data_IF_221624267195
#
_entry.id   IF_221624267195
#
_cell.length_a   1.000
_cell.length_b   1.000
_cell.length_c   1.000
_cell.angle_alpha   90.00
_cell.angle_beta   90.00
_cell.angle_gamma   90.00
#
_symmetry.space_group_name_H-M   'P 1'
#
loop_
_entity.id
_entity.type
_entity.pdbx_description
1 polymer ?
#
# COMPACT_ATOMS: atom_id res chain seq x y z
N UNK A 1 -9.74 13.87 0.84
CA UNK A 1 -10.05 15.43 0.51
C UNK A 1 -10.84 16.20 0.71
N UNK A 2 -12.55 15.43 0.83
CA UNK A 2 -13.22 16.17 1.24
C UNK A 2 -12.93 17.20 3.00
N UNK A 3 -12.53 16.48 3.49
CA UNK A 3 -11.94 17.84 4.85
C UNK A 3 -11.61 19.11 4.93
N UNK A 4 -10.88 18.82 3.74
CA UNK A 4 -9.50 19.91 3.27
C UNK A 4 -10.62 21.12 2.82
N UNK A 5 -11.34 20.65 2.00
CA UNK A 5 -12.69 22.06 1.24
C UNK A 5 -13.53 22.32 2.71
N UNK A 6 -13.60 21.58 3.52
CA UNK A 6 -14.77 21.90 4.16
C UNK A 6 -13.87 22.90 5.39
N UNK A 7 -12.68 23.12 5.44
CA UNK A 7 -11.82 23.72 6.32
C UNK A 7 -11.32 25.52 5.45
N UNK A 8 -10.91 24.82 4.19
CA UNK A 8 -11.20 26.34 3.56
C UNK A 8 -11.62 26.67 2.14
N UNK A 9 -13.31 26.81 2.00
CA UNK A 9 -14.07 26.92 1.49
C UNK A 9 -13.66 28.57 0.06
N UNK A 10 -12.63 29.27 0.42
CA UNK A 10 -12.32 30.07 -0.35
C UNK A 10 -11.22 29.74 -1.36
N UNK A 11 -10.00 28.88 -1.07
CA UNK A 11 -9.03 28.58 -1.91
C UNK A 11 -8.85 27.28 -2.67
N UNK A 12 -9.12 27.26 -3.67
CA UNK A 12 -8.75 25.86 -4.28
C UNK A 12 -7.42 25.49 -4.38
N UNK A 13 -6.45 26.75 -4.31
CA UNK A 13 -4.86 26.13 -4.72
C UNK A 13 -3.97 25.30 -3.60
N UNK A 14 -4.76 25.82 -2.43
CA UNK A 14 -4.30 25.46 -0.79
C UNK A 14 -4.41 23.63 -0.99
N UNK A 15 -5.20 23.44 -1.22
CA UNK A 15 -5.84 21.59 -1.31
C UNK A 15 -4.69 20.82 -1.43
N UNK A 16 -4.73 21.41 -3.20
CA UNK A 16 -3.47 20.85 -3.71
C UNK A 16 -2.39 21.04 -3.58
N UNK A 17 -1.82 21.67 -3.12
CA UNK A 17 -0.47 22.24 -2.92
C UNK A 17 0.06 21.38 -1.47
N UNK A 18 -1.02 20.96 -0.66
CA UNK A 18 -0.85 20.14 0.72
C UNK A 18 -1.39 18.40 0.35
N UNK A 19 -1.70 17.99 -0.94
CA UNK A 19 -2.06 16.73 -1.23
C UNK A 19 -0.82 16.87 -2.22
N UNK A 20 -0.57 17.80 -2.94
CA UNK A 20 1.34 17.31 -3.69
C UNK A 20 2.72 17.32 -2.90
N UNK A 21 1.98 17.98 -1.37
CA UNK A 21 3.74 17.87 -0.48
C UNK A 21 3.12 16.53 0.22
N UNK A 22 2.43 16.20 0.49
CA UNK A 22 1.82 14.68 1.11
C UNK A 22 2.53 13.63 0.21
N UNK A 23 2.22 13.47 -0.90
CA UNK A 23 2.19 12.41 -1.89
C UNK A 23 4.19 12.49 -2.42
N UNK A 24 4.69 13.93 -2.58
CA UNK A 24 6.32 14.21 -1.98
C UNK A 24 7.11 13.28 -1.14
N UNK A 25 6.53 13.35 -0.03
CA UNK A 25 6.21 13.12 1.47
C UNK A 25 6.75 11.16 1.36
N UNK A 26 5.61 10.81 0.91
CA UNK A 26 5.25 9.34 1.04
C UNK A 26 6.55 9.06 -0.61
N UNK A 27 6.24 10.04 -1.48
CA UNK A 27 7.71 9.09 -2.42
C UNK A 27 8.73 9.38 -1.84
N UNK A 28 9.36 10.01 -1.37
CA UNK A 28 10.63 10.36 -0.60
C UNK A 28 10.88 8.84 0.89
N UNK A 29 9.88 8.50 1.75
CA UNK A 29 9.37 7.43 2.43
C UNK A 29 9.76 6.23 1.51
N UNK A 30 9.22 6.34 0.76
CA UNK A 30 9.10 4.91 -0.15
C UNK A 30 10.34 4.91 -0.87
N UNK A 31 11.47 5.53 -1.46
CA UNK A 31 12.57 5.46 -2.21
C UNK A 31 13.25 5.19 -0.85
N UNK A 32 13.65 5.45 0.29
CA UNK A 32 13.95 5.39 1.65
C UNK A 32 13.78 3.91 1.81
N UNK A 33 12.90 3.44 1.94
CA UNK A 33 12.53 2.01 2.09
C UNK A 33 13.02 0.95 0.94
N UNK A 34 13.02 1.56 -0.29
CA UNK A 34 13.48 0.90 -1.15
C UNK A 34 14.98 0.48 -1.30
N UNK A 35 15.73 1.42 -0.81
CA UNK A 35 16.88 1.57 -0.25
C UNK A 35 17.29 0.48 0.40
N UNK A 36 16.60 0.34 2.00
CA UNK A 36 16.52 -0.51 2.75
C UNK A 36 15.95 -1.56 2.55
N UNK A 37 15.65 -1.72 1.54
CA UNK A 37 14.82 -3.24 1.22
C UNK A 37 16.22 -3.78 0.22
N UNK A 38 16.51 -3.20 -0.44
CA UNK A 38 17.82 -3.55 -1.44
C UNK A 38 19.17 -3.70 -1.00
N UNK A 39 19.51 -3.01 0.22
CA UNK A 39 20.18 -2.80 1.24
C UNK A 39 20.54 -4.12 1.69
N UNK A 40 19.37 -4.67 2.42
CA UNK A 40 19.44 -5.61 3.27
C UNK A 40 19.28 -7.25 2.51
N UNK A 41 19.04 -7.24 1.27
CA UNK A 41 19.02 -8.31 0.03
C UNK A 41 20.60 -8.25 -0.58
N UNK A 42 21.34 -7.45 -0.48
CA UNK A 42 22.47 -7.41 -0.96
C UNK A 42 23.79 -6.29 -0.43
N UNK A 43 24.06 -5.23 -1.23
CA UNK A 43 25.20 -4.67 -0.34
C UNK A 43 24.87 -3.00 -0.24
N UNK A 44 24.96 -2.38 0.18
CA UNK A 44 24.76 -0.60 0.49
C UNK A 44 24.73 -0.39 -0.70
N UNK A 45 25.12 0.21 -1.87
CA UNK A 45 25.87 0.31 -2.82
C UNK A 45 24.39 -0.05 -3.62
N UNK A 46 23.90 -0.89 -3.93
CA UNK A 46 22.63 -1.61 -4.72
C UNK A 46 21.31 -1.06 -3.99
N UNK A 47 21.70 -0.85 -2.86
CA UNK A 47 20.23 0.04 -2.19
C UNK A 47 20.69 1.35 -2.63
N UNK A 48 21.64 2.16 -2.96
CA UNK A 48 21.84 3.63 -3.18
C UNK A 48 21.50 3.58 -4.63
N UNK A 49 21.45 2.43 -5.79
CA UNK A 49 21.22 2.54 -7.17
C UNK A 49 20.17 2.18 -7.20
N UNK A 50 19.41 1.19 -6.55
CA UNK A 50 17.57 0.84 -6.53
C UNK A 50 16.96 2.32 -6.61
N UNK A 51 17.86 3.23 -4.54
CA UNK A 51 16.25 3.95 -4.40
C UNK A 51 16.94 5.45 -5.46
N UNK A 52 18.11 5.29 -6.48
CA UNK A 52 18.18 6.16 -7.15
C UNK A 52 17.40 6.16 -8.47
N UNK A 53 17.45 4.86 -9.45
CA UNK A 53 16.63 4.09 -10.44
C UNK A 53 14.72 4.22 -9.86
N UNK A 54 14.36 3.78 -8.87
CA UNK A 54 13.01 4.50 -8.08
C UNK A 54 12.97 6.24 -8.15
N UNK A 55 13.69 6.70 -7.52
CA UNK A 55 13.31 8.32 -7.51
C UNK A 55 13.28 9.19 -8.64
N UNK A 56 13.70 8.32 -9.77
CA UNK A 56 14.63 9.29 -11.38
C UNK A 56 13.49 8.79 -12.37
N UNK A 57 13.36 7.77 -11.74
CA UNK A 57 12.14 7.11 -13.10
C UNK A 57 10.82 7.96 -13.31
N UNK A 58 10.76 9.11 -14.21
CA UNK A 58 9.61 9.52 -14.89
C UNK A 58 8.06 9.13 -14.19
N UNK A 59 8.09 8.04 -14.55
CA UNK A 59 6.64 7.30 -14.67
C UNK A 59 6.53 7.01 -12.98
N UNK A 60 7.33 6.89 -12.42
CA UNK A 60 7.22 6.29 -10.42
C UNK A 60 6.88 7.93 -10.33
N UNK A 61 7.52 9.19 -10.70
CA UNK A 61 7.37 10.77 -10.48
C UNK A 61 6.10 10.88 -10.75
N UNK A 62 5.52 10.75 -12.26
CA UNK A 62 4.48 10.98 -12.57
C UNK A 62 2.93 10.23 -11.75
N UNK A 63 3.08 8.74 -11.42
CA UNK A 63 2.31 8.22 -10.56
C UNK A 63 2.05 8.73 -9.32
N UNK A 64 3.18 8.73 -8.43
CA UNK A 64 3.19 9.00 -7.31
C UNK A 64 2.41 10.21 -7.21
N UNK A 65 2.47 11.70 -8.04
CA UNK A 65 2.45 12.92 -8.13
C UNK A 65 0.89 13.16 -8.96
N UNK A 66 0.26 12.03 -9.19
CA UNK A 66 -1.31 12.09 -9.93
C UNK A 66 -2.20 12.34 -8.58
N UNK A 67 -2.30 12.44 -7.95
CA UNK A 67 -2.91 12.52 -6.70
C UNK A 67 -4.12 11.52 -6.12
N UNK A 68 -3.51 10.15 -6.95
CA UNK A 68 -4.20 9.18 -6.60
C UNK A 68 -3.45 8.66 -5.22
N UNK A 69 -4.12 7.44 -4.98
CA UNK A 69 -3.97 6.47 -3.78
C UNK A 69 -2.77 5.57 -4.35
N UNK A 70 -2.33 5.40 -5.51
CA UNK A 70 -1.42 4.51 -5.59
C UNK A 70 -0.18 4.82 -4.75
N UNK A 71 0.63 6.38 -4.66
CA UNK A 71 1.68 6.69 -4.26
C UNK A 71 1.15 5.95 -2.69
N UNK A 72 0.18 5.97 -1.65
CA UNK A 72 -0.16 5.32 -0.42
C UNK A 72 0.49 3.97 -0.45
N UNK A 73 -0.52 3.48 -1.74
CA UNK A 73 -0.72 1.77 -1.50
C UNK A 73 1.13 1.10 -1.78
N UNK A 74 1.43 2.27 -2.60
CA UNK A 74 3.04 1.62 -2.62
C UNK A 74 4.01 1.93 -1.50
N UNK A 75 3.72 2.66 -1.09
CA UNK A 75 4.56 3.11 0.23
C UNK A 75 3.82 1.89 1.50
N UNK A 76 2.65 1.13 1.49
CA UNK A 76 2.08 0.55 2.58
C UNK A 76 3.14 -1.07 1.62
N UNK A 77 2.95 -1.51 0.38
CA UNK A 77 3.98 -2.66 0.15
C UNK A 77 4.78 -2.53 0.33
N UNK A 78 6.15 -1.04 0.03
CA UNK A 78 7.17 -0.78 0.16
C UNK A 78 7.48 -1.45 2.14
N UNK A 79 6.81 -0.90 2.92
CA UNK A 79 6.63 -0.87 3.85
C UNK A 79 6.61 -2.23 4.73
N UNK A 80 5.62 -3.14 4.42
CA UNK A 80 5.29 -4.47 4.53
C UNK A 80 6.30 -5.41 4.35
N UNK A 81 6.48 -4.87 2.72
CA UNK A 81 7.63 -6.34 2.52
C UNK A 81 9.01 -5.67 3.15
N UNK A 82 9.45 -5.03 3.54
CA UNK A 82 10.36 -4.28 4.67
C UNK A 82 10.76 -4.48 5.32
N UNK A 83 9.19 -4.87 6.43
CA UNK A 83 8.87 -5.30 7.74
C UNK A 83 9.40 -7.13 7.51
N UNK A 84 8.65 -7.43 6.55
CA UNK A 84 8.73 -8.81 6.72
C UNK A 84 10.06 -9.38 6.51
N UNK A 85 10.85 -8.89 5.57
CA UNK A 85 12.13 -9.17 5.53
C UNK A 85 12.74 -8.94 6.13
N UNK A 86 12.86 -7.83 6.89
CA UNK A 86 14.06 -8.01 8.31
C UNK A 86 13.59 -8.31 9.46
N UNK A 87 12.64 -8.51 9.87
CA UNK A 87 12.12 -9.09 11.44
C UNK A 87 11.16 -10.82 10.94
N UNK A 88 10.96 -10.76 10.26
CA UNK A 88 9.41 -11.99 9.88
C UNK A 88 10.68 -13.24 8.81
N UNK A 89 10.82 -12.85 8.06
CA UNK A 89 11.15 -13.74 7.17
C UNK A 89 12.21 -15.39 7.75
N UNK A 90 13.51 -14.32 8.20
CA UNK A 90 14.53 -15.03 8.46
C UNK A 90 14.12 -15.78 10.14
N UNK A 91 13.50 -15.58 10.69
CA UNK A 91 13.24 -15.91 12.24
C UNK A 91 12.51 -16.80 12.00
N UNK A 92 13.16 -17.85 13.04
CA UNK A 92 11.84 -18.72 13.65
C UNK A 92 11.12 -19.06 14.66
N UNK A 93 11.39 -17.87 15.44
CA UNK A 93 10.74 -17.55 16.51
C UNK A 93 10.54 -16.01 16.56
N UNK A 94 8.97 -15.89 16.17
CA UNK A 94 8.49 -14.56 16.16
C UNK A 94 7.63 -13.73 17.28
N UNK A 95 8.26 -13.12 17.99
CA UNK A 95 7.12 -12.48 18.84
C UNK A 95 6.20 -12.08 18.66
N UNK A 96 4.72 -12.76 19.28
CA UNK A 96 3.44 -12.18 18.90
C UNK A 96 3.50 -10.23 18.17
N UNK A 97 4.19 -9.59 18.73
CA UNK A 97 4.01 -8.48 18.95
C UNK A 97 4.40 -7.54 16.98
N UNK A 98 5.40 -8.34 16.52
CA UNK A 98 5.45 -8.39 15.13
C UNK A 98 5.22 -8.85 14.35
N UNK A 99 4.22 -9.90 14.72
CA UNK A 99 3.66 -10.21 13.83
C UNK A 99 1.72 -10.17 13.76
N UNK A 100 1.80 -9.24 14.33
CA UNK A 100 0.49 -8.06 14.96
C UNK A 100 0.98 -6.83 13.78
N UNK A 101 2.45 -6.70 14.04
CA UNK A 101 2.66 -5.32 13.15
C UNK A 101 2.51 -5.63 11.48
N UNK A 102 2.89 -6.54 11.61
CA UNK A 102 2.64 -7.45 10.32
C UNK A 102 1.30 -7.41 9.80
N UNK A 103 0.67 -7.84 10.38
CA UNK A 103 -0.80 -7.71 9.90
C UNK A 103 -1.63 -6.24 9.66
N UNK A 104 -1.46 -5.65 10.71
CA UNK A 104 -0.92 -3.72 10.73
C UNK A 104 -1.00 -3.71 9.28
N UNK A 105 0.56 -3.50 8.81
CA UNK A 105 0.94 -3.48 7.85
C UNK A 105 -0.26 -3.94 6.71
N UNK A 106 0.35 -5.17 6.66
CA UNK A 106 -0.99 -6.07 5.17
C UNK A 106 -2.09 -5.44 5.68
N UNK A 107 -2.76 -5.31 6.41
CA UNK A 107 -4.22 -4.91 6.66
C UNK A 107 -4.63 -3.47 5.66
N UNK A 108 -3.53 -2.47 6.18
CA UNK A 108 -3.53 -1.21 6.10
C UNK A 108 -2.97 -1.22 4.16
N UNK A 109 -2.34 -2.02 3.78
CA UNK A 109 -2.00 -2.02 2.42
C UNK A 109 -3.02 -2.39 1.59
N UNK A 110 -3.62 -3.62 2.14
CA UNK A 110 -5.26 -4.24 1.08
C UNK A 110 -5.74 -3.00 1.68
N UNK A 111 -6.50 -2.55 2.39
CA UNK A 111 -7.36 -1.32 2.61
C UNK A 111 -7.23 -0.12 1.77
N UNK A 112 -5.61 0.28 1.43
CA UNK A 112 -5.77 1.52 0.34
C UNK A 112 -6.08 0.73 -1.16
N UNK A 113 -5.21 -0.52 -1.02
CA UNK A 113 -5.69 -0.72 -2.72
C UNK A 113 -6.00 -2.56 -2.35
N UNK A 114 -7.06 -2.73 -2.71
CA UNK A 114 -7.81 -4.23 -2.24
C UNK A 114 -6.96 -5.33 -3.44
N UNK A 115 -6.31 -4.96 -4.70
CA UNK A 115 -5.58 -5.80 -5.13
C UNK A 115 -4.38 -6.37 -4.70
N UNK A 116 -3.94 -5.49 -3.69
CA UNK A 116 -2.48 -5.88 -2.89
C UNK A 116 -2.50 -6.86 -2.42
N UNK A 117 -4.13 -7.71 -1.82
CA UNK A 117 -4.15 -8.82 -1.67
C UNK A 117 -3.56 -10.07 -1.99
N UNK A 118 -3.23 -9.64 -3.25
CA UNK A 118 -2.13 -10.83 -3.82
C UNK A 118 -0.93 -10.67 -3.40
N UNK A 119 -0.59 -9.93 -3.57
CA UNK A 119 0.74 -9.22 -3.05
C UNK A 119 1.04 -9.74 -1.06
N UNK A 120 0.02 -9.74 -0.41
CA UNK A 120 -0.05 -10.02 0.84
C UNK A 120 0.15 -11.29 1.27
N UNK A 121 -0.68 -12.00 -0.08
CA UNK A 121 -0.93 -13.60 -0.02
C UNK A 121 0.34 -14.42 -0.64
N UNK A 122 1.46 -13.90 -1.11
CA UNK A 122 2.60 -14.13 -1.85
C UNK A 122 3.05 -13.92 -0.86
N UNK A 123 3.45 -13.03 -0.17
CA UNK A 123 4.28 -12.92 1.35
C UNK A 123 3.96 -14.19 2.45
N UNK A 124 2.89 -14.82 2.40
CA UNK A 124 2.35 -15.77 3.46
C UNK A 124 3.07 -17.11 2.60
N UNK A 125 2.73 -17.09 1.66
CA UNK A 125 3.02 -18.18 1.13
C UNK A 125 4.68 -18.86 1.14
N UNK A 126 5.56 -17.42 0.88
CA UNK A 126 6.88 -17.50 1.28
C UNK A 126 7.68 -17.85 2.59
N UNK A 127 6.24 -17.27 3.63
CA UNK A 127 6.20 -17.71 4.99
C UNK A 127 6.55 -19.17 5.31
N UNK A 128 5.30 -19.48 4.69
CA UNK A 128 4.66 -20.85 4.77
C UNK A 128 5.68 -21.78 4.52
N UNK A 129 6.35 -21.48 2.88
CA UNK A 129 7.10 -22.55 2.56
C UNK A 129 8.76 -22.29 3.21
N UNK A 130 8.79 -21.42 3.48
CA UNK A 130 10.39 -20.93 4.39
C UNK A 130 10.31 -21.90 5.15
N UNK A 131 8.91 -21.37 6.53
CA UNK A 131 8.60 -21.96 7.49
C UNK A 131 7.70 -22.98 7.59
N UNK A 132 8.22 -24.69 7.68
CA UNK A 132 7.26 -25.58 7.93
C UNK A 132 6.71 -25.86 9.57
N UNK A 133 5.99 -24.83 9.86
CA UNK A 133 5.61 -25.59 11.22
C UNK A 133 4.61 -25.31 11.86
N UNK A 134 3.80 -26.01 12.86
CA UNK A 134 2.65 -25.75 13.28
C UNK A 134 2.18 -24.01 13.53
N UNK A 135 3.21 -23.11 13.94
CA UNK A 135 3.24 -21.94 14.70
C UNK A 135 3.02 -21.44 13.42
N UNK A 136 3.45 -21.55 12.18
CA UNK A 136 3.67 -20.58 10.99
C UNK A 136 1.47 -20.23 10.92
N UNK A 137 1.00 -21.43 10.81
CA UNK A 137 -0.13 -21.53 11.08
C UNK A 137 -1.21 -20.15 11.55
N UNK A 138 -0.62 -20.58 13.41
CA UNK A 138 -0.89 -19.57 13.86
C UNK A 138 -0.71 -18.15 13.75
N UNK A 139 0.65 -18.08 13.39
CA UNK A 139 1.08 -16.42 12.94
C UNK A 139 -0.20 -16.17 11.79
N UNK A 140 0.14 -16.86 10.46
CA UNK A 140 -0.77 -16.25 9.91
C UNK A 140 -2.10 -16.38 9.75
N UNK A 141 -2.90 -16.90 10.83
CA UNK A 141 -4.16 -16.68 11.44
C UNK A 141 -4.35 -15.27 12.05
N UNK A 142 -3.83 -14.95 12.92
CA UNK A 142 -3.43 -14.02 13.36
C UNK A 142 -3.34 -12.73 12.48
N UNK A 143 -2.22 -13.04 11.77
CA UNK A 143 -2.15 -11.79 10.12
C UNK A 143 -3.40 -11.40 10.01
N UNK A 144 -4.55 -12.79 9.54
CA UNK A 144 -5.62 -12.60 9.01
C UNK A 144 -6.58 -11.97 9.65
N UNK A 145 -6.87 -12.79 10.60
CA UNK A 145 -8.05 -11.51 12.20
C UNK A 145 -7.36 -10.47 12.02
N UNK A 146 -6.21 -10.06 12.00
CA UNK A 146 -5.85 -8.28 12.12
C UNK A 146 -6.25 -7.85 10.63
N UNK A 147 -5.49 -8.16 9.65
CA UNK A 147 -6.19 -7.64 8.27
C UNK A 147 -7.91 -7.65 8.05
N UNK A 148 -8.58 -8.67 8.69
CA UNK A 148 -10.12 -8.46 8.48
C UNK A 148 -10.67 -7.83 9.24
N UNK A 149 -10.51 -7.66 10.55
CA UNK A 149 -10.50 -6.30 11.49
C UNK A 149 -10.52 -5.04 11.13
N UNK A 150 -8.88 -4.80 10.06
CA UNK A 150 -8.58 -3.37 9.85
C UNK A 150 -9.49 -3.11 8.49
N UNK A 151 -10.14 -4.03 7.80
CA UNK A 151 -10.88 -4.20 6.49
C UNK A 151 -12.07 -4.26 6.95
N UNK A 152 -13.04 -4.47 8.38
CA UNK A 152 -14.26 -4.38 8.28
C UNK A 152 -15.01 -2.78 8.66
N UNK A 153 -13.95 -1.98 8.41
CA UNK A 153 -14.87 -0.73 8.82
C UNK A 153 -15.38 -0.25 7.18
N UNK A 154 -14.41 -0.44 6.37
CA UNK A 154 -15.18 -0.62 5.01
C UNK A 154 -15.88 -1.41 4.27
N UNK A 155 -16.00 -2.80 4.80
CA UNK A 155 -17.26 -3.77 4.67
C UNK A 155 -19.02 -3.31 5.44
N UNK A 156 -18.61 -2.85 5.96
CA UNK A 156 -19.69 -2.06 6.78
C UNK A 156 -20.47 -0.97 6.40
N UNK A 157 -19.18 -0.28 5.99
CA UNK A 157 -19.46 1.46 5.10
C UNK A 157 -19.75 0.91 3.93
N UNK A 158 -19.07 0.24 3.29
CA UNK A 158 -19.29 -0.39 1.83
C UNK A 158 -20.94 -0.73 1.57
N UNK A 159 -21.28 -1.87 2.84
CA UNK A 159 -22.80 -2.76 3.13
C UNK A 159 -23.52 -1.58 2.95
N UNK A 160 -23.44 -0.36 3.97
CA UNK A 160 -24.48 0.61 4.32
C UNK A 160 -24.66 1.23 3.22
N UNK A 161 -23.59 1.74 2.58
CA UNK A 161 -24.22 2.70 0.72
C UNK A 161 -24.05 1.77 -0.36
N UNK A 162 -24.40 0.48 0.04
CA UNK A 162 -25.00 0.06 -1.40
C UNK A 162 -23.85 -0.05 -2.45
N UNK A 163 -22.11 0.14 -1.93
CA UNK A 163 -21.51 -0.12 -2.36
C UNK A 163 -20.63 -2.00 -2.73
N UNK A 164 -20.43 -2.20 -3.84
CA UNK A 164 -20.04 -3.18 -4.28
C UNK A 164 -18.96 -4.09 -3.55
N UNK A 165 -18.73 -5.10 -2.98
CA UNK A 165 -17.39 -5.81 -2.02
C UNK A 165 -16.12 -5.55 -2.26
N UNK A 166 -15.93 -4.96 -3.54
CA UNK A 166 -14.72 -4.67 -4.35
C UNK A 166 -14.58 -3.19 -4.71
N UNK A 167 -13.88 -2.66 -3.56
CA UNK A 167 -13.56 -1.05 -4.38
C UNK A 167 -13.15 -0.76 -5.87
N UNK A 168 -14.03 -0.02 -6.49
CA UNK A 168 -14.08 -0.49 -8.18
C UNK A 168 -12.95 1.09 -8.59
N UNK A 169 -11.81 1.58 -8.67
CA UNK A 169 -11.19 2.42 -9.06
C UNK A 169 -11.85 2.74 -10.67
N UNK A 170 -11.93 1.30 -11.16
CA UNK A 170 -12.55 0.83 -12.64
C UNK A 170 -13.03 1.88 -12.74
N UNK A 171 -14.53 1.77 -12.19
CA UNK A 171 -15.73 2.78 -12.68
C UNK A 171 -15.58 4.14 -13.00
N UNK A 172 -14.72 4.82 -12.67
CA UNK A 172 -14.22 6.10 -13.07
C UNK A 172 -14.00 6.05 -13.97
N UNK A 173 -12.73 5.39 -14.37
CA UNK A 173 -12.00 4.85 -15.75
C UNK A 173 -13.42 4.31 -16.75
N UNK A 174 -14.04 3.73 -16.66
CA UNK A 174 -15.23 3.31 -17.44
C UNK A 174 -16.13 5.04 -17.68
N UNK A 175 -16.20 5.51 -17.28
CA UNK A 175 -17.00 6.63 -17.20
C UNK A 175 -16.18 7.32 -17.71
N UNK A 176 -14.86 7.70 -17.49
CA UNK A 176 -14.19 8.57 -18.98
C UNK A 176 -14.09 7.79 -20.22
N UNK A 177 -13.88 6.66 -20.19
CA UNK A 177 -13.85 6.14 -21.51
C UNK A 177 -15.13 5.97 -22.57
N UNK A 178 -16.12 6.18 -21.63
CA UNK A 178 -17.34 6.12 -22.11
C UNK A 178 -17.85 7.55 -22.71
N UNK A 179 -17.21 9.15 -22.06
CA UNK A 179 -17.21 10.11 -21.87
C UNK A 179 -17.14 10.90 -23.36
N UNK A 180 -15.36 10.03 -23.46
CA UNK A 180 -14.41 10.50 -24.61
C UNK A 180 -14.66 9.60 -25.44
N UNK A 181 -15.35 8.32 -25.79
CA UNK A 181 -16.18 8.31 -27.06
C UNK A 181 -17.96 8.97 -27.46
N UNK A 182 -17.89 9.39 -26.58
CA UNK A 182 -19.38 10.20 -26.39
C UNK A 182 -19.20 11.66 -27.27
N UNK A 183 -17.78 11.79 -27.03
CA UNK A 183 -17.02 13.31 -27.61
C UNK A 183 -16.46 13.37 -28.70
N UNK A 184 -16.46 12.08 -29.52
CA UNK A 184 -15.60 11.61 -30.80
C UNK A 184 -16.97 11.52 -31.69
N UNK A 185 -18.03 11.37 -31.64
CA UNK A 185 -19.27 11.66 -32.28
C UNK A 185 -19.71 13.05 -32.89
#
# INVERSE_FOLDING_TARGET
>A
MVPVYWLLPNDLLLPIHIALTMLALVGIITGWLVYLIARHLATPWHGVVAAAIWMLDPRVIGQNLNGLETGIAVLGMAATAYWYLSRIRDHTQIPLWRVAVLGVLAGLTILTRVDQVVFVGALGLDYLIKHRNWRVFWNLTLVGIIVALIYTPWLVLGWSIGASIIPESGAAVRLNAQGQAAGSA
#
